data_IF_299381302812
#
_entry.id   IF_299381302812
#
_cell.length_a   1.000
_cell.length_b   1.000
_cell.length_c   1.000
_cell.angle_alpha   90.00
_cell.angle_beta   90.00
_cell.angle_gamma   90.00
#
_symmetry.space_group_name_H-M   'P 1'
#
loop_
_entity.id
_entity.type
_entity.pdbx_description
1 polymer ?
#
# COMPACT_ATOMS: atom_id res chain seq x y z
N UNK A 1 11.72 -45.46 -22.88
CA UNK A 1 10.42 -44.28 -22.10
C UNK A 1 11.18 -43.65 -21.10
N UNK A 2 12.10 -43.04 -21.91
CA UNK A 2 13.05 -41.96 -20.30
C UNK A 2 12.43 -40.73 -20.66
N UNK A 3 12.38 -39.66 -19.74
CA UNK A 3 13.36 -38.35 -19.39
C UNK A 3 11.98 -37.59 -19.95
N UNK A 4 11.12 -36.26 -19.38
CA UNK A 4 11.99 -35.09 -18.16
C UNK A 4 11.20 -35.06 -16.85
N UNK A 5 11.49 -35.49 -15.76
CA UNK A 5 10.94 -34.23 -14.58
C UNK A 5 12.76 -33.85 -14.36
N UNK A 6 11.95 -32.06 -14.75
CA UNK A 6 13.32 -31.30 -14.31
C UNK A 6 13.57 -30.82 -12.74
N UNK A 7 14.73 -31.17 -12.51
CA UNK A 7 15.08 -31.14 -11.21
C UNK A 7 15.29 -29.60 -10.93
N UNK A 8 15.17 -29.02 -10.09
CA UNK A 8 15.40 -27.27 -9.68
C UNK A 8 15.63 -27.70 -8.43
N UNK A 9 17.47 -28.26 -8.47
CA UNK A 9 18.40 -27.74 -7.60
C UNK A 9 19.40 -27.59 -7.70
N UNK A 10 20.06 -26.41 -7.51
CA UNK A 10 21.38 -25.34 -7.67
C UNK A 10 21.02 -24.22 -8.23
N UNK A 11 20.94 -22.99 -7.56
CA UNK A 11 21.52 -21.75 -8.09
C UNK A 11 21.71 -21.28 -6.57
N UNK A 12 22.67 -21.65 -5.52
CA UNK A 12 23.67 -21.59 -3.82
C UNK A 12 24.71 -20.71 -4.50
N UNK A 13 24.14 -19.27 -4.67
CA UNK A 13 25.84 -18.58 -4.16
C UNK A 13 25.26 -17.28 -3.89
N UNK A 14 25.35 -17.19 -2.28
CA UNK A 14 25.34 -15.76 -1.18
C UNK A 14 23.66 -15.80 -0.97
N UNK A 15 23.69 -16.34 -0.13
CA UNK A 15 22.43 -16.34 0.65
C UNK A 15 23.14 -17.03 2.11
N UNK A 16 23.35 -16.08 3.20
CA UNK A 16 23.76 -16.58 4.77
C UNK A 16 22.84 -17.54 5.00
N UNK A 17 23.43 -19.14 5.20
CA UNK A 17 22.34 -19.69 5.71
C UNK A 17 22.50 -19.51 7.85
N UNK A 18 21.12 -19.30 7.71
CA UNK A 18 20.90 -19.43 9.49
C UNK A 18 19.91 -20.92 9.57
N UNK A 19 20.77 -21.54 10.35
CA UNK A 19 20.31 -23.26 10.15
C UNK A 19 19.20 -23.11 11.23
N UNK A 20 18.26 -24.50 10.55
CA UNK A 20 17.14 -24.73 11.21
C UNK A 20 17.25 -25.40 12.26
N UNK A 21 16.46 -25.47 13.46
CA UNK A 21 15.72 -25.85 14.07
C UNK A 21 13.94 -26.16 14.53
N UNK A 22 13.88 -27.34 14.05
CA UNK A 22 12.31 -27.67 14.44
C UNK A 22 12.28 -27.69 15.98
N UNK A 23 10.96 -26.87 16.34
CA UNK A 23 10.75 -26.78 17.79
C UNK A 23 9.85 -25.50 17.68
N UNK A 24 8.64 -25.76 18.89
CA UNK A 24 8.03 -24.30 19.07
C UNK A 24 8.78 -23.12 20.00
N UNK A 25 10.03 -23.20 19.79
CA UNK A 25 10.90 -22.49 20.13
C UNK A 25 11.08 -20.60 19.00
N UNK A 26 10.39 -20.76 18.35
CA UNK A 26 10.85 -19.63 16.95
C UNK A 26 9.75 -18.37 17.45
N UNK A 27 8.78 -18.50 17.63
CA UNK A 27 7.91 -17.25 18.01
C UNK A 27 8.55 -16.28 19.24
N UNK A 28 9.09 -16.69 20.36
CA UNK A 28 9.74 -16.40 21.03
C UNK A 28 10.99 -15.74 20.62
N UNK A 29 12.01 -16.04 19.59
CA UNK A 29 13.18 -15.27 19.40
C UNK A 29 12.50 -13.88 18.39
N UNK A 30 11.72 -14.09 18.01
CA UNK A 30 10.88 -12.96 16.90
C UNK A 30 10.55 -11.57 17.90
N UNK A 31 9.34 -12.19 19.21
CA UNK A 31 9.27 -11.35 19.61
C UNK A 31 10.15 -10.75 20.74
N UNK A 32 11.39 -11.26 20.61
CA UNK A 32 12.54 -10.67 21.82
C UNK A 32 13.11 -9.73 20.90
N UNK A 33 13.92 -10.18 19.37
CA UNK A 33 14.08 -9.11 18.73
C UNK A 33 13.10 -7.46 18.42
N UNK A 34 11.73 -7.97 18.36
CA UNK A 34 11.14 -6.66 18.09
C UNK A 34 10.70 -5.92 19.54
N UNK A 35 11.18 -5.90 20.80
CA UNK A 35 10.84 -5.40 21.54
C UNK A 35 11.99 -4.14 21.31
N UNK A 36 12.94 -4.39 21.23
CA UNK A 36 14.33 -3.19 20.91
C UNK A 36 14.16 -2.97 19.68
N UNK A 37 13.26 -3.04 18.83
CA UNK A 37 13.38 -2.72 17.05
C UNK A 37 12.74 -1.02 16.90
N UNK A 38 14.02 -0.29 16.32
CA UNK A 38 13.80 0.94 15.58
C UNK A 38 13.48 1.22 14.98
N UNK A 39 13.22 2.35 14.27
CA UNK A 39 11.95 2.48 13.27
C UNK A 39 12.37 3.79 12.62
N UNK A 40 13.26 4.40 11.27
CA UNK A 40 13.22 5.55 10.76
C UNK A 40 12.19 5.30 9.64
N UNK A 41 11.61 6.42 9.31
CA UNK A 41 10.91 6.48 7.96
C UNK A 41 12.00 6.70 6.69
N UNK A 42 11.72 6.20 6.03
CA UNK A 42 12.35 5.75 4.52
C UNK A 42 11.12 5.77 3.49
N UNK A 43 11.29 6.14 2.45
CA UNK A 43 10.16 6.55 1.31
C UNK A 43 10.91 5.63 0.02
N UNK A 44 9.73 4.58 -0.15
CA UNK A 44 10.28 3.31 -0.84
C UNK A 44 10.01 3.95 -2.38
N UNK A 45 10.85 5.49 -2.80
CA UNK A 45 11.27 5.97 -3.96
C UNK A 45 12.02 6.45 -4.15
N UNK A 46 12.66 6.22 -2.85
CA UNK A 46 14.58 6.73 -2.52
C UNK A 46 15.07 5.57 -2.53
N UNK A 47 14.44 4.33 -3.15
CA UNK A 47 14.90 3.02 -3.13
C UNK A 47 15.01 2.33 -4.73
N UNK A 48 14.58 3.49 -5.59
CA UNK A 48 14.51 2.99 -6.86
C UNK A 48 15.25 3.05 -7.78
N UNK A 49 16.37 2.60 -8.68
CA UNK A 49 17.03 2.58 -9.50
C UNK A 49 17.16 3.81 -10.48
N UNK A 50 17.95 4.46 -11.18
CA UNK A 50 17.17 5.10 -12.35
C UNK A 50 16.96 4.22 -13.72
N UNK A 51 15.88 4.78 -14.07
CA UNK A 51 15.15 4.51 -15.04
C UNK A 51 15.39 4.20 -16.36
N UNK A 52 15.75 3.41 -17.49
CA UNK A 52 16.20 3.87 -18.80
C UNK A 52 15.42 4.57 -19.26
N UNK A 53 15.39 6.02 -19.95
CA UNK A 53 14.09 6.79 -20.45
C UNK A 53 13.50 5.48 -21.60
N UNK A 54 13.86 4.41 -22.13
CA UNK A 54 12.87 3.92 -23.10
C UNK A 54 12.17 2.79 -22.38
N UNK A 55 12.69 1.99 -21.45
CA UNK A 55 11.67 1.33 -20.29
C UNK A 55 10.51 2.16 -19.37
N UNK A 56 11.47 3.60 -19.18
CA UNK A 56 10.62 4.39 -19.05
C UNK A 56 8.74 4.65 -19.85
N UNK A 57 9.52 4.65 -20.72
CA UNK A 57 8.16 5.18 -21.96
C UNK A 57 7.40 4.11 -22.11
N UNK A 58 7.62 3.00 -21.87
CA UNK A 58 7.13 1.71 -22.22
C UNK A 58 6.09 1.56 -20.86
N UNK A 59 6.63 2.08 -19.89
CA UNK A 59 5.87 1.75 -18.30
C UNK A 59 5.22 2.89 -18.08
N UNK A 60 4.78 4.34 -18.75
CA UNK A 60 3.94 5.28 -19.11
C UNK A 60 2.92 4.71 -20.22
N UNK A 61 3.31 4.40 -21.52
CA UNK A 61 2.54 3.51 -22.57
C UNK A 61 1.52 2.43 -21.70
N UNK A 62 1.93 1.62 -21.14
CA UNK A 62 0.95 0.88 -20.29
C UNK A 62 0.20 1.20 -19.46
N UNK A 63 0.58 2.06 -18.05
CA UNK A 63 -0.28 3.10 -17.78
C UNK A 63 -1.19 3.74 -18.27
N UNK A 64 -1.20 4.55 -19.19
CA UNK A 64 -2.11 5.23 -19.65
C UNK A 64 -2.99 4.27 -20.87
N UNK A 65 -2.49 3.17 -21.25
CA UNK A 65 -3.34 1.79 -21.48
C UNK A 65 -4.93 1.52 -20.56
N UNK A 66 -3.76 1.33 -19.26
CA UNK A 66 -4.47 0.63 -17.88
C UNK A 66 -5.68 2.12 -17.22
N UNK A 67 -5.61 3.25 -18.44
CA UNK A 67 -6.42 4.33 -17.14
C UNK A 67 -7.69 4.26 -18.34
N UNK A 68 -7.47 4.19 -19.49
CA UNK A 68 -8.36 4.31 -20.96
C UNK A 68 -9.89 3.71 -20.03
N UNK A 69 -11.09 3.77 -20.64
CA UNK A 69 -12.24 3.36 -20.11
C UNK A 69 -12.51 2.34 -21.59
N UNK A 70 -13.30 1.42 -20.46
CA UNK A 70 -13.60 0.25 -21.06
C UNK A 70 -12.69 -0.46 -21.46
N UNK A 71 -12.94 -1.89 -22.63
CA UNK A 71 -12.36 -3.22 -22.46
C UNK A 71 -10.68 -2.86 -22.40
N UNK A 72 -9.93 -3.50 -21.49
CA UNK A 72 -8.25 -3.81 -21.29
C UNK A 72 -7.62 -4.40 -22.59
N UNK A 73 -6.77 -3.36 -23.41
CA UNK A 73 -5.63 -4.94 -24.08
C UNK A 73 -4.76 -4.85 -23.09
N UNK A 74 -4.70 -5.90 -22.56
CA UNK A 74 -3.96 -6.45 -21.48
C UNK A 74 -2.67 -7.56 -22.09
N UNK A 75 -3.05 -7.86 -23.63
CA UNK A 75 -1.82 -8.30 -24.28
C UNK A 75 -0.65 -7.20 -25.07
N UNK A 76 -1.61 -6.01 -25.22
CA UNK A 76 -0.40 -5.13 -25.10
C UNK A 76 0.25 -4.41 -24.02
N UNK A 77 -0.25 -4.09 -22.98
CA UNK A 77 -0.17 -3.97 -21.72
C UNK A 77 0.60 -4.78 -20.80
N UNK A 78 0.41 -6.40 -20.95
CA UNK A 78 1.41 -7.28 -20.19
C UNK A 78 2.79 -6.94 -21.28
N UNK A 79 2.64 -6.74 -22.11
CA UNK A 79 4.14 -7.02 -23.67
C UNK A 79 4.54 -5.83 -23.37
N UNK A 80 4.18 -4.11 -22.91
CA UNK A 80 4.76 -3.55 -22.49
C UNK A 80 5.51 -3.61 -21.11
N UNK A 81 4.70 -4.04 -20.65
CA UNK A 81 5.79 -4.30 -19.04
C UNK A 81 6.91 -4.91 -19.05
N UNK A 82 6.48 -6.46 -19.97
CA UNK A 82 8.01 -7.52 -20.40
C UNK A 82 9.20 -6.63 -20.74
N UNK A 83 8.64 -5.87 -21.73
CA UNK A 83 9.82 -5.00 -22.20
C UNK A 83 10.23 -4.27 -21.47
N UNK A 84 9.80 -3.25 -20.79
CA UNK A 84 10.62 -2.77 -19.34
C UNK A 84 11.37 -3.21 -18.18
N UNK A 85 10.09 -4.48 -18.26
CA UNK A 85 10.99 -5.08 -16.62
C UNK A 85 12.46 -5.86 -17.27
N UNK A 86 12.73 -6.58 -18.63
CA UNK A 86 13.46 -6.76 -19.34
C UNK A 86 14.72 -5.34 -19.07
N UNK A 87 14.74 -4.18 -18.85
CA UNK A 87 15.76 -3.22 -19.00
C UNK A 87 15.48 -2.59 -17.29
N UNK A 88 15.06 -3.05 -16.30
CA UNK A 88 15.27 -3.36 -15.11
C UNK A 88 14.09 -2.37 -14.36
N UNK A 89 13.11 -1.99 -15.23
CA UNK A 89 11.83 -1.01 -14.47
C UNK A 89 11.25 -1.81 -13.27
N UNK A 90 11.59 -1.41 -12.22
CA UNK A 90 10.94 -1.96 -11.26
C UNK A 90 9.52 -1.61 -10.59
N UNK A 91 9.05 -0.63 -11.38
CA UNK A 91 7.60 -0.35 -11.29
C UNK A 91 6.90 -1.22 -12.35
N UNK A 92 7.54 -1.82 -13.33
CA UNK A 92 6.67 -2.62 -14.54
C UNK A 92 6.87 -3.55 -14.01
N UNK A 93 7.99 -4.36 -13.35
CA UNK A 93 8.02 -5.23 -12.96
C UNK A 93 6.87 -6.00 -12.06
N UNK A 94 6.78 -4.89 -11.00
CA UNK A 94 5.53 -5.02 -9.96
C UNK A 94 4.22 -5.01 -10.57
N UNK A 95 3.70 -3.46 -11.32
CA UNK A 95 2.34 -4.19 -12.15
C UNK A 95 2.56 -5.05 -13.00
N UNK A 96 3.27 -5.87 -13.69
CA UNK A 96 3.40 -7.36 -14.65
C UNK A 96 2.58 -8.24 -13.24
N UNK A 97 3.66 -8.21 -12.62
CA UNK A 97 3.40 -9.09 -11.21
C UNK A 97 2.06 -9.26 -10.72
N UNK A 98 1.01 -8.01 -10.75
CA UNK A 98 -0.31 -8.03 -9.92
C UNK A 98 -1.23 -8.15 -11.03
N UNK A 99 -0.94 -7.98 -11.96
CA UNK A 99 -1.66 -8.70 -13.52
C UNK A 99 -1.77 -9.87 -13.93
N UNK A 100 -0.40 -10.95 -13.56
CA UNK A 100 -0.03 -12.13 -14.00
C UNK A 100 -0.85 -12.58 -12.89
N UNK A 101 -0.78 -12.14 -11.95
CA UNK A 101 -1.45 -12.88 -10.26
C UNK A 101 -2.91 -12.94 -10.18
N UNK A 102 -3.37 -11.94 -10.78
CA UNK A 102 -5.02 -11.58 -11.01
C UNK A 102 -5.15 -12.19 -12.15
N UNK A 103 -4.63 -12.44 -12.92
CA UNK A 103 -5.34 -12.91 -14.56
C UNK A 103 -5.72 -12.68 -15.32
N UNK A 104 -5.72 -10.98 -15.36
CA UNK A 104 -5.42 -10.24 -15.93
C UNK A 104 -4.51 -10.07 -17.24
N UNK A 105 -3.31 -10.68 -16.87
CA UNK A 105 -2.28 -11.51 -17.99
C UNK A 105 -1.74 -12.40 -18.25
N UNK A 106 -1.77 -13.21 -19.46
CA UNK A 106 -1.49 -14.29 -19.04
C UNK A 106 0.16 -14.50 -19.01
N UNK A 107 0.94 -15.68 -18.35
CA UNK A 107 2.09 -15.58 -18.40
C UNK A 107 2.82 -16.17 -19.55
N UNK A 108 4.29 -15.75 -19.82
CA UNK A 108 4.58 -16.05 -20.37
C UNK A 108 4.52 -17.88 -21.06
N UNK A 109 5.08 -18.22 -22.98
CA UNK A 109 4.82 -19.35 -22.62
C UNK A 109 5.39 -20.30 -22.01
N UNK A 110 4.33 -21.61 -21.91
CA UNK A 110 4.98 -22.30 -21.57
C UNK A 110 5.25 -22.41 -19.74
N UNK A 111 4.83 -20.82 -19.40
CA UNK A 111 5.15 -21.21 -17.72
C UNK A 111 3.43 -20.88 -17.07
N UNK A 112 3.93 -21.70 -15.64
CA UNK A 112 2.29 -21.38 -15.01
C UNK A 112 2.39 -19.71 -14.46
N UNK A 113 1.34 -19.14 -14.25
CA UNK A 113 1.18 -17.80 -13.72
C UNK A 113 2.16 -18.03 -12.29
N UNK A 114 2.01 -18.51 -11.43
CA UNK A 114 2.98 -18.57 -10.27
C UNK A 114 4.35 -18.46 -10.28
N UNK A 115 4.91 -19.26 -11.66
CA UNK A 115 6.35 -19.21 -11.70
C UNK A 115 6.98 -17.84 -12.34
N UNK A 116 5.86 -17.29 -13.54
CA UNK A 116 6.73 -15.89 -14.09
C UNK A 116 6.85 -14.90 -12.83
N UNK A 117 5.25 -15.09 -11.98
CA UNK A 117 5.57 -14.07 -10.68
C UNK A 117 6.08 -14.14 -9.95
N UNK A 118 6.72 -15.72 -9.29
CA UNK A 118 7.94 -15.51 -8.27
C UNK A 118 9.51 -15.06 -9.02
N UNK A 119 9.27 -14.95 -10.51
CA UNK A 119 10.76 -14.95 -11.24
C UNK A 119 10.98 -13.21 -10.82
N UNK A 120 9.50 -12.29 -10.97
CA UNK A 120 9.98 -11.04 -11.17
C UNK A 120 9.83 -10.85 -9.89
N UNK A 121 9.68 -11.16 -9.17
CA UNK A 121 9.21 -11.10 -7.27
C UNK A 121 10.88 -11.00 -6.64
N UNK A 122 11.97 -12.21 -6.88
CA UNK A 122 12.97 -12.82 -6.82
C UNK A 122 13.79 -11.70 -7.43
N UNK A 123 13.80 -11.26 -9.01
CA UNK A 123 14.28 -10.15 -9.49
C UNK A 123 13.94 -8.68 -8.49
N UNK A 124 13.28 -7.91 -8.15
CA UNK A 124 12.57 -7.38 -7.47
C UNK A 124 13.63 -7.04 -6.14
N UNK A 125 13.66 -8.53 -5.33
CA UNK A 125 14.28 -8.56 -4.05
C UNK A 125 16.08 -8.84 -4.57
N UNK A 126 16.24 -8.99 -5.80
CA UNK A 126 17.93 -9.15 -6.29
C UNK A 126 18.37 -7.82 -6.10
N UNK A 127 17.48 -6.56 -6.36
CA UNK A 127 17.43 -5.34 -7.01
C UNK A 127 17.38 -4.44 -5.38
N UNK A 128 17.14 -5.16 -4.72
CA UNK A 128 16.58 -4.80 -3.34
C UNK A 128 15.49 -3.93 -3.01
N UNK A 129 14.82 -3.98 -4.08
CA UNK A 129 13.41 -2.97 -4.04
C UNK A 129 12.55 -3.41 -3.07
N UNK A 130 11.95 -2.95 -2.16
CA UNK A 130 11.29 -3.23 -1.13
C UNK A 130 9.95 -3.61 -1.16
N UNK A 131 9.24 -3.17 -1.84
CA UNK A 131 8.05 -4.22 -3.13
C UNK A 131 7.64 -5.51 -3.12
N UNK A 132 9.37 -5.96 -3.44
CA UNK A 132 9.60 -7.47 -3.94
C UNK A 132 9.51 -8.54 -2.71
N UNK A 133 10.32 -7.54 -1.30
CA UNK A 133 10.26 -7.85 0.02
C UNK A 133 8.63 -8.41 0.57
N UNK A 134 7.79 -7.22 0.22
CA UNK A 134 6.77 -7.53 0.68
C UNK A 134 5.34 -8.67 -0.24
N UNK A 135 5.72 -8.64 -1.60
CA UNK A 135 4.97 -9.57 -1.92
C UNK A 135 5.24 -10.59 -1.89
N UNK A 136 6.97 -11.68 -1.78
CA UNK A 136 7.05 -12.32 -1.60
C UNK A 136 6.73 -12.64 0.27
N UNK A 137 6.62 -11.88 1.30
CA UNK A 137 6.10 -12.05 2.36
C UNK A 137 4.26 -12.28 2.12
N UNK A 138 3.73 -12.03 1.35
CA UNK A 138 2.65 -12.39 1.04
C UNK A 138 2.53 -13.20 0.70
N UNK A 139 3.21 -13.78 -0.33
CA UNK A 139 3.04 -15.23 -1.18
C UNK A 139 3.62 -16.16 0.13
N UNK A 140 4.67 -16.49 0.79
CA UNK A 140 4.67 -16.98 1.77
C UNK A 140 3.73 -16.87 2.80
N UNK A 141 2.88 -15.99 3.39
CA UNK A 141 1.96 -16.32 3.93
C UNK A 141 0.45 -17.12 3.26
N UNK A 142 0.23 -17.08 2.00
CA UNK A 142 -0.70 -17.81 1.29
C UNK A 142 -0.04 -19.32 0.59
N UNK A 143 1.07 -19.58 0.52
CA UNK A 143 1.62 -20.56 -0.14
C UNK A 143 1.38 -20.89 -1.60
N UNK A 144 1.38 -19.15 -2.24
CA UNK A 144 1.21 -18.75 -3.46
C UNK A 144 2.75 -18.89 -4.38
N UNK A 145 2.92 -20.34 -5.17
CA UNK A 145 4.25 -20.53 -5.41
C UNK A 145 5.50 -20.95 -4.92
N UNK A 146 5.16 -20.58 -3.85
CA UNK A 146 6.48 -21.04 -2.96
C UNK A 146 5.91 -21.72 -1.60
N UNK A 147 6.53 -22.58 -0.63
CA UNK A 147 5.98 -22.86 0.59
C UNK A 147 5.02 -22.14 1.57
N UNK A 148 4.20 -22.31 2.15
CA UNK A 148 3.04 -21.19 3.22
C UNK A 148 4.19 -21.54 4.53
N UNK A 149 4.90 -20.20 4.73
CA UNK A 149 5.59 -20.15 6.22
C UNK A 149 5.34 -18.52 6.75
N UNK A 150 4.37 -18.90 7.65
CA UNK A 150 4.17 -17.17 7.78
C UNK A 150 4.96 -16.56 8.66
N UNK A 151 5.89 -17.32 9.24
CA UNK A 151 7.50 -16.45 10.19
C UNK A 151 8.24 -15.65 9.32
N UNK A 152 8.41 -16.80 7.60
CA UNK A 152 9.28 -16.26 6.95
C UNK A 152 8.67 -15.02 6.40
N UNK A 153 7.14 -15.10 6.24
CA UNK A 153 6.53 -14.03 5.61
C UNK A 153 6.42 -12.94 6.31
N UNK A 154 6.49 -12.70 7.92
CA UNK A 154 6.84 -11.64 8.98
C UNK A 154 7.82 -10.90 8.77
N UNK A 155 8.55 -11.94 8.53
CA UNK A 155 10.15 -11.14 8.15
C UNK A 155 10.59 -10.62 7.29
N UNK A 156 9.94 -10.85 5.52
CA UNK A 156 10.12 -10.43 4.86
C UNK A 156 8.84 -9.22 4.86
N UNK A 157 7.83 -9.18 5.14
CA UNK A 157 7.22 -7.53 5.43
C UNK A 157 7.85 -6.54 6.64
N UNK A 158 8.28 -7.34 7.09
CA UNK A 158 9.43 -6.64 8.12
C UNK A 158 10.41 -5.66 7.06
N UNK A 159 11.33 -6.94 6.84
CA UNK A 159 12.58 -5.87 5.91
C UNK A 159 11.64 -5.33 5.11
N UNK A 160 10.63 -5.62 4.33
CA UNK A 160 9.80 -4.37 3.33
C UNK A 160 9.57 -2.88 3.95
N UNK A 161 9.26 -2.96 5.40
CA UNK A 161 8.77 -1.75 6.04
C UNK A 161 10.00 -0.87 6.13
N UNK A 162 11.01 -1.67 7.11
CA UNK A 162 12.47 -0.66 7.22
C UNK A 162 13.03 -0.43 5.77
N UNK A 163 12.78 -0.89 4.71
CA UNK A 163 13.53 -0.50 3.51
C UNK A 163 12.65 0.90 2.84
N UNK A 164 11.05 1.01 3.32
CA UNK A 164 10.85 2.19 2.68
C UNK A 164 9.17 1.74 2.03
N UNK A 165 8.74 0.44 2.05
CA UNK A 165 7.68 -0.63 1.19
C UNK A 165 6.60 0.67 2.02
N UNK A 166 5.47 0.89 1.55
CA UNK A 166 3.99 1.84 2.17
C UNK A 166 3.67 0.71 2.63
N UNK A 167 3.06 -0.36 2.31
CA UNK A 167 2.12 -1.28 2.60
C UNK A 167 2.69 -2.31 3.92
N UNK A 168 4.44 -2.68 3.64
CA UNK A 168 4.79 -3.49 4.77
C UNK A 168 4.89 -2.46 6.39
N UNK A 169 5.08 -1.01 6.00
CA UNK A 169 5.14 0.20 7.16
C UNK A 169 3.10 -0.06 7.54
N UNK A 170 2.40 0.17 6.91
CA UNK A 170 1.10 -0.21 7.23
C UNK A 170 0.83 -1.61 8.03
N UNK A 171 1.10 -2.78 7.48
CA UNK A 171 0.96 -3.66 8.30
C UNK A 171 1.79 -4.34 9.09
N UNK A 172 2.78 -3.94 9.76
CA UNK A 172 3.72 -3.96 10.60
C UNK A 172 3.81 -3.18 11.65
N UNK A 173 3.07 -1.38 11.18
CA UNK A 173 2.73 -0.89 12.26
C UNK A 173 1.57 -0.72 12.42
N UNK A 174 0.69 -1.98 11.99
CA UNK A 174 -0.73 -1.87 13.04
C UNK A 174 -0.38 -3.42 13.85
N UNK A 175 0.42 -4.13 13.24
CA UNK A 175 1.14 -5.75 14.35
C UNK A 175 1.63 -4.42 15.65
N UNK A 176 2.53 -3.73 15.66
CA UNK A 176 2.93 -2.97 16.81
C UNK A 176 1.77 -2.27 17.59
N UNK A 177 0.45 -1.89 16.52
CA UNK A 177 -0.68 -0.93 17.72
C UNK A 177 -1.63 -2.18 18.58
N UNK A 178 -1.11 -3.50 17.83
CA UNK A 178 -2.15 -4.62 18.06
C UNK A 178 -1.97 -4.69 20.17
N UNK A 179 -3.02 -4.24 20.66
CA UNK A 179 -3.11 -4.22 22.08
C UNK A 179 -3.05 -5.87 22.66
N UNK A 180 -3.80 -6.74 21.56
CA UNK A 180 -3.84 -8.34 22.03
C UNK A 180 -2.69 -9.10 22.08
N UNK A 181 -1.84 -8.61 21.37
CA UNK A 181 -0.06 -9.06 21.38
C UNK A 181 1.16 -8.09 22.28
N UNK A 182 0.62 -7.91 23.69
CA UNK A 182 1.17 -7.16 24.29
C UNK A 182 2.96 -7.34 24.18
N UNK A 183 3.28 -8.61 24.16
CA UNK A 183 5.14 -8.81 23.79
C UNK A 183 5.55 -7.70 22.81
N UNK A 184 4.44 -7.52 21.53
CA UNK A 184 5.20 -6.33 20.24
C UNK A 184 4.42 -5.62 20.52
N UNK A 185 3.45 -5.11 21.43
CA UNK A 185 2.80 -3.62 21.22
C UNK A 185 3.54 -2.44 21.86
N UNK A 186 3.41 -1.74 20.97
CA UNK A 186 4.53 -0.41 21.07
C UNK A 186 3.56 0.97 20.10
N UNK A 187 2.65 1.52 21.20
CA UNK A 187 1.96 2.35 20.21
C UNK A 187 2.57 3.37 19.42
N UNK A 188 3.42 4.02 20.04
CA UNK A 188 3.92 5.23 19.39
C UNK A 188 4.89 4.97 17.78
N UNK A 189 5.64 3.72 18.32
CA UNK A 189 6.12 3.33 16.91
C UNK A 189 5.27 2.93 15.95
N UNK A 190 4.28 2.14 15.94
CA UNK A 190 2.97 1.77 14.98
C UNK A 190 2.83 3.06 14.33
N UNK A 191 2.35 4.23 15.04
CA UNK A 191 1.68 5.32 14.95
C UNK A 191 2.95 5.95 13.78
N UNK A 192 4.26 5.89 14.27
CA UNK A 192 5.22 6.24 13.26
C UNK A 192 4.98 5.65 11.97
N UNK A 193 5.13 4.42 12.04
CA UNK A 193 5.16 3.71 10.53
C UNK A 193 3.89 3.69 10.01
N UNK A 194 2.71 3.89 10.27
CA UNK A 194 1.34 4.43 10.17
C UNK A 194 1.95 5.49 9.16
N UNK A 195 2.42 6.42 10.03
CA UNK A 195 2.65 7.80 9.81
C UNK A 195 3.37 7.69 8.36
N UNK A 196 4.34 7.42 8.23
CA UNK A 196 5.44 7.34 7.00
C UNK A 196 4.61 6.51 6.50
N UNK A 197 3.84 5.88 5.99
CA UNK A 197 3.01 4.90 5.14
C UNK A 197 2.01 5.52 4.50
N UNK A 198 1.43 6.86 5.13
CA UNK A 198 0.09 7.64 4.85
C UNK A 198 0.94 9.03 3.84
N UNK A 199 2.37 9.32 4.68
CA UNK A 199 3.11 10.14 3.70
C UNK A 199 3.15 9.82 2.77
N UNK A 200 3.59 8.35 2.04
CA UNK A 200 3.89 7.82 0.96
C UNK A 200 2.46 7.72 -0.05
N UNK A 201 1.31 8.17 0.73
CA UNK A 201 -0.09 8.26 -0.37
C UNK A 201 -0.74 7.01 0.17
N UNK A 202 -0.42 6.15 1.21
CA UNK A 202 -1.29 4.75 1.28
C UNK A 202 -2.26 5.20 2.21
N UNK A 203 -3.67 5.49 1.66
CA UNK A 203 -4.75 6.02 2.05
C UNK A 203 -5.51 4.95 3.62
N UNK A 204 -5.66 4.11 3.25
CA UNK A 204 -5.37 3.69 4.93
C UNK A 204 -4.81 3.37 5.99
N UNK A 205 -3.46 3.39 5.97
CA UNK A 205 -2.55 4.12 6.35
C UNK A 205 -3.13 5.14 6.93
N UNK A 206 -3.47 6.08 6.87
CA UNK A 206 -3.83 7.48 6.73
C UNK A 206 -5.14 7.27 7.74
N UNK A 207 -6.06 6.43 7.32
CA UNK A 207 -7.33 6.37 7.86
C UNK A 207 -7.22 5.67 9.36
N UNK A 208 -6.43 4.79 9.35
CA UNK A 208 -6.29 3.81 10.58
C UNK A 208 -5.60 4.83 11.55
N UNK A 209 -4.81 6.09 11.58
CA UNK A 209 -4.56 6.90 11.81
C UNK A 209 -5.47 7.68 12.42
N UNK A 210 -6.25 8.32 11.35
CA UNK A 210 -7.64 8.68 11.53
C UNK A 210 -8.20 8.64 12.70
N UNK A 211 -8.91 6.84 13.04
CA UNK A 211 -9.56 6.20 13.52
C UNK A 211 -8.68 5.78 15.19
N UNK A 212 -7.42 5.56 15.03
CA UNK A 212 -6.90 5.51 16.37
C UNK A 212 -6.61 6.90 17.36
N UNK A 213 -6.94 7.77 16.33
CA UNK A 213 -6.29 9.30 17.29
C UNK A 213 -7.97 9.33 17.78
N UNK A 214 -8.90 9.77 17.03
CA UNK A 214 -10.28 9.70 17.33
C UNK A 214 -10.56 8.67 18.39
N UNK A 215 -10.52 7.64 18.43
CA UNK A 215 -10.85 6.25 19.29
C UNK A 215 -10.45 6.04 20.85
N UNK A 216 -8.91 6.02 20.69
CA UNK A 216 -7.96 5.98 21.57
C UNK A 216 -7.43 7.19 22.30
N UNK A 217 -7.56 8.43 21.59
CA UNK A 217 -6.89 9.42 22.52
C UNK A 217 -8.10 10.77 22.61
N UNK A 218 -9.15 10.64 21.68
CA UNK A 218 -10.35 11.81 21.86
C UNK A 218 -9.37 12.70 20.91
N UNK A 219 -8.07 12.91 20.77
CA UNK A 219 -7.63 13.57 19.18
C UNK A 219 -8.19 14.32 18.29
N UNK A 220 -9.34 14.51 18.43
CA UNK A 220 -10.14 15.15 17.14
C UNK A 220 -9.47 16.14 16.41
N UNK A 221 -8.40 16.52 16.42
CA UNK A 221 -7.55 17.37 15.72
C UNK A 221 -6.73 16.71 14.76
N UNK A 222 -5.89 15.83 15.22
CA UNK A 222 -5.07 14.83 14.77
C UNK A 222 -5.75 13.53 13.75
N UNK A 223 -7.39 13.28 14.32
CA UNK A 223 -8.21 12.41 13.83
C UNK A 223 -8.44 13.04 12.38
N UNK A 224 -8.95 14.26 12.42
CA UNK A 224 -9.51 15.43 11.31
C UNK A 224 -8.70 15.60 10.11
N UNK A 225 -7.13 15.29 10.50
CA UNK A 225 -5.99 15.69 9.69
C UNK A 225 -5.38 14.66 8.86
N UNK A 226 -5.69 13.28 9.59
CA UNK A 226 -5.68 11.90 9.35
C UNK A 226 -6.75 11.33 8.36
N UNK A 227 -7.93 11.80 8.91
CA UNK A 227 -9.52 11.75 7.61
C UNK A 227 -9.11 12.46 6.26
N UNK A 228 -8.60 13.79 6.67
CA UNK A 228 -8.29 14.48 5.43
C UNK A 228 -7.55 14.46 4.18
N UNK A 229 -6.22 13.63 4.75
CA UNK A 229 -5.25 12.66 4.06
C UNK A 229 -5.49 11.43 3.59
N UNK A 230 -6.66 10.76 4.48
CA UNK A 230 -7.06 9.89 3.73
C UNK A 230 -7.83 9.86 2.45
N UNK A 231 -8.86 10.92 2.53
CA UNK A 231 -9.64 11.07 1.58
C UNK A 231 -8.43 12.14 0.35
N UNK A 232 -7.40 13.02 0.77
CA UNK A 232 -6.77 13.03 -0.42
C UNK A 232 -6.13 12.18 -1.25
N UNK A 233 -5.63 10.98 -0.71
CA UNK A 233 -5.49 9.68 -1.29
C UNK A 233 -6.54 8.56 -1.51
N UNK A 234 -7.67 8.81 -1.97
CA UNK A 234 -9.04 8.20 -2.49
C UNK A 234 -9.74 7.06 -1.27
N UNK A 235 -9.26 7.56 0.11
CA UNK A 235 -10.27 6.83 0.67
C UNK A 235 -11.85 7.24 1.26
N UNK A 236 -12.50 6.89 0.65
CA UNK A 236 -14.29 6.21 0.79
C UNK A 236 -14.33 7.01 2.10
N UNK A 237 -13.68 6.49 2.92
CA UNK A 237 -14.34 6.20 4.40
C UNK A 237 -13.89 7.40 5.08
N UNK A 238 -12.55 8.02 4.84
CA UNK A 238 -12.42 9.41 5.14
C UNK A 238 -13.40 10.77 4.59
N UNK A 239 -13.79 10.63 3.59
CA UNK A 239 -14.71 11.72 3.24
C UNK A 239 -15.90 11.45 3.77
N UNK A 240 -16.65 10.37 3.99
CA UNK A 240 -17.92 10.01 4.57
C UNK A 240 -17.81 10.06 6.40
N UNK A 241 -16.76 9.67 6.94
CA UNK A 241 -16.28 9.94 8.02
C UNK A 241 -15.94 11.78 8.60
N UNK A 242 -15.70 12.68 7.87
CA UNK A 242 -15.23 14.12 7.75
C UNK A 242 -17.22 14.70 7.34
N UNK A 243 -17.80 13.99 6.40
CA UNK A 243 -19.07 14.59 6.13
C UNK A 243 -19.83 14.58 7.22
N UNK A 244 -19.78 13.52 8.06
CA UNK A 244 -20.63 12.88 8.97
C UNK A 244 -20.04 14.06 10.29
N UNK A 245 -19.11 14.13 10.86
CA UNK A 245 -18.56 15.08 11.59
C UNK A 245 -18.61 16.29 11.57
N UNK A 246 -19.01 16.91 10.35
CA UNK A 246 -19.36 18.35 10.14
C UNK A 246 -20.77 18.57 9.88
N UNK A 247 -21.40 17.44 10.08
CA UNK A 247 -22.91 17.04 10.10
C UNK A 247 -23.83 17.14 11.83
N UNK A 248 -23.04 17.05 12.74
CA UNK A 248 -23.15 17.24 14.00
C UNK A 248 -22.15 17.55 14.80
N UNK A 249 -22.50 18.27 15.74
CA UNK A 249 -22.08 18.82 17.38
C UNK A 249 -22.22 18.20 18.62
N UNK A 250 -23.54 16.79 18.78
CA UNK A 250 -23.61 16.49 19.82
C UNK A 250 -22.42 15.34 20.33
N UNK A 251 -22.41 15.28 21.68
CA UNK A 251 -20.90 14.97 22.24
C UNK A 251 -21.60 13.53 22.02
N UNK A 252 -23.00 13.00 22.04
CA UNK A 252 -23.70 12.07 22.03
C UNK A 252 -23.53 10.89 21.36
N UNK A 253 -23.37 11.45 20.26
CA UNK A 253 -23.06 11.24 18.73
C UNK A 253 -21.86 10.52 18.76
N UNK A 254 -21.18 9.29 19.40
CA UNK A 254 -20.04 8.84 19.58
C UNK A 254 -19.45 8.21 17.92
N UNK A 255 -20.25 8.41 17.19
CA UNK A 255 -19.96 7.94 16.11
C UNK A 255 -19.81 8.76 15.09
N UNK A 256 -19.69 9.96 15.43
CA UNK A 256 -19.52 11.04 14.22
C UNK A 256 -19.04 12.33 14.58
N UNK A 257 -19.29 12.31 16.32
CA UNK A 257 -18.11 13.29 17.29
C UNK A 257 -16.99 13.68 17.00
N UNK A 258 -16.49 14.85 16.08
CA UNK A 258 -15.34 14.93 16.03
C UNK A 258 -14.69 16.64 16.97
N UNK A 259 -15.64 17.23 17.94
CA UNK A 259 -15.79 18.30 18.13
C UNK A 259 -15.91 19.24 17.03
N UNK A 260 -17.09 18.88 15.83
CA UNK A 260 -16.80 19.77 14.95
C UNK A 260 -17.71 21.27 14.74
N UNK A 261 -18.04 22.00 13.98
CA UNK A 261 -19.29 23.22 14.29
C UNK A 261 -20.20 21.92 13.18
N UNK A 262 -21.16 22.41 12.78
CA UNK A 262 -22.27 21.71 11.80
C UNK A 262 -21.94 23.04 10.70
N UNK A 263 -21.39 22.56 9.37
CA UNK A 263 -21.02 23.20 8.47
C UNK A 263 -21.65 22.37 7.10
N UNK A 264 -23.07 22.65 6.83
CA UNK A 264 -23.33 22.18 5.41
C UNK A 264 -23.08 21.77 4.35
N UNK A 265 -21.98 23.33 4.54
CA UNK A 265 -21.41 23.25 2.71
C UNK A 265 -20.12 21.90 2.74
N UNK A 266 -19.14 22.23 3.54
CA UNK A 266 -18.53 21.50 3.80
C UNK A 266 -18.95 19.91 4.17
N UNK A 267 -20.08 19.12 4.52
CA UNK A 267 -20.86 18.15 4.67
C UNK A 267 -20.74 17.74 2.82
N UNK A 268 -21.54 18.75 2.57
CA UNK A 268 -21.98 18.75 0.94
C UNK A 268 -20.60 18.33 -0.12
N UNK A 269 -19.59 19.26 0.17
CA UNK A 269 -18.13 19.12 -0.41
C UNK A 269 -17.57 17.46 -0.11
N UNK A 270 -17.59 17.00 0.86
CA UNK A 270 -16.90 15.69 1.29
C UNK A 270 -18.46 14.77 0.59
N UNK A 271 -19.28 14.61 0.47
CA UNK A 271 -20.41 14.22 0.30
C UNK A 271 -19.96 13.82 -1.18
N UNK A 272 -20.08 14.98 -1.66
CA UNK A 272 -19.78 15.05 -3.37
C UNK A 272 -18.18 14.49 -3.53
N UNK A 273 -17.08 14.54 -2.85
CA UNK A 273 -15.81 14.04 -2.94
C UNK A 273 -16.12 11.99 -2.85
N UNK A 274 -16.35 11.83 -1.70
CA UNK A 274 -17.21 10.34 -1.69
C UNK A 274 -17.75 9.47 -2.45
N UNK A 275 -18.73 10.32 -3.35
CA UNK A 275 -19.61 10.02 -4.44
C UNK A 275 -18.57 9.88 -5.67
N UNK A 276 -17.81 10.27 -5.89
CA UNK A 276 -16.82 10.66 -7.03
C UNK A 276 -15.96 9.10 -6.63
N UNK A 277 -15.21 8.69 -5.27
CA UNK A 277 -14.32 7.95 -4.79
C UNK A 277 -15.23 6.35 -5.05
N UNK A 278 -16.80 6.78 -4.43
CA UNK A 278 -17.63 5.12 -5.14
C UNK A 278 -17.34 4.95 -6.57
N UNK A 279 -17.73 5.92 -7.24
CA UNK A 279 -17.79 5.46 -8.88
C UNK A 279 -16.03 5.15 -9.45
N UNK A 280 -15.09 6.17 -8.62
CA UNK A 280 -13.68 5.94 -9.17
C UNK A 280 -12.99 5.61 -7.94
N UNK A 281 -12.88 4.24 -7.84
CA UNK A 281 -11.74 4.19 -6.61
C UNK A 281 -10.18 4.39 -6.33
N UNK A 282 -9.80 4.91 -8.27
CA UNK A 282 -8.76 5.80 -8.30
C UNK A 282 -8.53 6.81 -8.33
N UNK A 283 -9.89 7.76 -8.04
CA UNK A 283 -9.62 8.80 -7.82
C UNK A 283 -8.78 9.37 -6.57
N UNK A 284 -8.13 10.48 -6.94
CA UNK A 284 -7.20 11.09 -5.92
C UNK A 284 -7.66 12.30 -5.66
N UNK A 285 -7.39 13.06 -4.62
CA UNK A 285 -7.97 14.59 -4.38
C UNK A 285 -6.12 15.97 -4.28
N UNK A 286 -5.41 15.50 -4.46
CA UNK A 286 -3.91 16.42 -4.21
C UNK A 286 -4.71 17.66 -3.09
N UNK A 287 -5.30 18.27 -4.42
CA UNK A 287 -5.90 19.61 -4.71
C UNK A 287 -7.10 19.78 -3.04
N UNK A 288 -7.55 18.70 -2.15
CA UNK A 288 -8.57 18.56 -1.30
C UNK A 288 -8.66 19.72 -0.52
N UNK A 289 -7.34 20.66 -0.01
CA UNK A 289 -7.58 21.59 0.52
C UNK A 289 -7.63 23.12 0.08
N UNK A 290 -7.53 22.69 -1.50
CA UNK A 290 -8.75 23.98 -1.96
C UNK A 290 -10.11 24.01 -2.30
N UNK A 291 -10.54 22.54 -2.31
CA UNK A 291 -11.62 22.59 -2.08
C UNK A 291 -12.61 22.77 -0.60
N UNK A 292 -12.16 21.91 0.47
CA UNK A 292 -12.40 21.96 1.92
C UNK A 292 -11.44 21.85 2.76
N UNK A 293 -10.66 23.03 3.21
CA UNK A 293 -9.50 23.14 4.07
C UNK A 293 -10.25 22.66 5.16
N UNK A 294 -9.51 22.10 5.97
CA UNK A 294 -10.27 21.84 7.68
C UNK A 294 -10.41 23.19 8.47
N UNK A 295 -11.04 23.30 9.31
CA UNK A 295 -11.27 24.05 10.09
C UNK A 295 -9.53 24.75 10.98
N UNK A 296 -9.40 25.94 11.34
CA UNK A 296 -10.51 27.24 11.37
C UNK A 296 -10.50 27.96 9.96
N UNK A 297 -9.77 27.31 9.04
CA UNK A 297 -9.72 27.88 7.33
C UNK A 297 -11.29 27.74 7.16
N UNK A 298 -11.91 29.42 6.42
CA UNK A 298 -12.84 29.59 5.67
C UNK A 298 -13.00 28.63 3.94
N UNK A 299 -13.56 28.27 4.31
CA UNK A 299 -14.06 27.57 2.94
C UNK A 299 -13.73 28.41 1.61
N UNK A 300 -13.08 28.23 0.48
CA UNK A 300 -12.64 29.08 -0.37
C UNK A 300 -13.62 29.13 -1.53
N UNK A 301 -13.94 29.87 -2.22
CA UNK A 301 -14.78 29.76 -3.96
C UNK A 301 -14.50 28.34 -4.15
N UNK A 302 -15.33 27.23 -4.90
CA UNK A 302 -15.07 26.03 -5.54
C UNK A 302 -16.27 26.26 -6.62
N UNK A 303 -16.24 25.84 -8.20
CA UNK A 303 -16.69 25.77 -8.95
C UNK A 303 -17.76 24.33 -9.09
N UNK A 304 -17.44 23.43 -8.02
CA UNK A 304 -17.90 22.77 -7.91
C UNK A 304 -17.19 20.94 -8.74
N UNK A 305 -16.59 21.16 -9.13
CA UNK A 305 -15.37 20.73 -10.18
C UNK A 305 -14.32 20.18 -9.56
N UNK A 306 -13.46 19.12 -9.48
CA UNK A 306 -12.24 18.24 -9.24
C UNK A 306 -10.97 18.36 -10.54
N UNK A 307 -9.78 18.91 -9.77
CA UNK A 307 -8.76 19.05 -10.71
C UNK A 307 -8.31 18.16 -11.61
N UNK A 308 -8.25 16.90 -11.25
CA UNK A 308 -8.19 15.66 -11.89
C UNK A 308 -9.15 14.92 -13.26
N UNK A 309 -10.32 16.04 -12.81
CA UNK A 309 -11.27 15.75 -13.92
C UNK A 309 -11.00 16.43 -15.04
N UNK A 310 -9.73 17.65 -14.93
CA UNK A 310 -9.61 18.41 -16.17
C UNK A 310 -8.56 18.60 -16.96
N UNK A 311 -7.91 17.51 -16.40
CA UNK A 311 -6.61 16.75 -16.86
C UNK A 311 -7.27 15.87 -18.31
N UNK A 312 -6.44 16.19 -19.23
CA UNK A 312 -7.28 15.04 -20.17
C UNK A 312 -6.58 13.52 -20.03
N UNK A 313 -7.72 12.98 -19.98
CA UNK A 313 -7.38 11.25 -19.63
C UNK A 313 -6.70 10.28 -20.64
#
# INVERSE_FOLDING_TARGET
>A
MQSHIMKYRQILGGILMVAWLSGCATNTKINDNLKNFQFTCVQEKDRFPPFEPEADAWFKEARNLEKQKGKKDYARIGTLYRQAAMKNHVKAMGNLQALIAAGNVAPSQGQFRQQEVIELVERLIKMDIPFGYFIMGTYLQQGYGVEQNSEAAFQYMLKAAVMGNPDGQYVIGQRFMDATKPQSYRLDLGRSMLACSAEQGYANAAYRLGMNYWVADNNYSKALIYFQQATQYGDERGAYTLADAFNTNDPNNKLDYLGQKIDPERVKRYQKIHDELDKNPYAKFPDINKIVPLPPAELPEWDGTFEYQKEPQ
#
